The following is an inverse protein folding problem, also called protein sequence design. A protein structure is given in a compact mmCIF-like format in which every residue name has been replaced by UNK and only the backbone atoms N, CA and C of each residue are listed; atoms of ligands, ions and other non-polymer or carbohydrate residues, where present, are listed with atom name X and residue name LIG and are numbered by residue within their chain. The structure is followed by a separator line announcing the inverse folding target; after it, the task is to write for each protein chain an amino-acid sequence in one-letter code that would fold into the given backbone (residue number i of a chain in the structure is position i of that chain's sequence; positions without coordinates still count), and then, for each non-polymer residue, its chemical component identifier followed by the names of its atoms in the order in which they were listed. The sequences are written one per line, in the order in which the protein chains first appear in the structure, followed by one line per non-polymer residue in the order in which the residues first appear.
data_IF_574530636387
#
_entry.id   IF_574530636387
#
_cell.length_a   1.000
_cell.length_b   1.000
_cell.length_c   1.000
_cell.angle_alpha   90.00
_cell.angle_beta   90.00
_cell.angle_gamma   90.00
#
_symmetry.space_group_name_H-M   'P 1'
#
loop_
_entity.id
_entity.type
_entity.pdbx_description
1 polymer ?
#
# COMPACT_ATOMS: atom_id res chain seq x y z
N UNK A 1 -5.86 17.21 23.38
CA UNK A 1 -5.55 15.85 22.01
C UNK A 1 -6.22 16.67 21.20
N UNK A 2 -5.20 17.37 19.58
CA UNK A 2 -5.41 16.98 18.76
C UNK A 2 -6.26 16.25 17.78
N UNK A 3 -7.09 16.75 16.75
CA UNK A 3 -8.07 15.64 15.94
C UNK A 3 -6.86 14.98 14.99
N UNK A 4 -5.78 15.72 14.80
CA UNK A 4 -4.72 15.30 14.03
C UNK A 4 -4.11 13.84 14.30
N UNK A 5 -3.92 13.79 15.61
CA UNK A 5 -3.06 12.67 16.01
C UNK A 5 -3.77 11.50 16.34
N UNK A 6 -5.42 11.57 16.49
CA UNK A 6 -6.31 10.29 16.09
C UNK A 6 -6.31 9.99 15.22
N UNK A 7 -6.26 10.92 13.63
CA UNK A 7 -6.06 10.35 12.36
C UNK A 7 -5.11 9.05 12.25
N UNK A 8 -3.80 9.97 12.49
CA UNK A 8 -2.63 9.19 12.28
C UNK A 8 -2.78 7.80 13.27
N UNK A 9 -3.35 8.04 14.90
CA UNK A 9 -3.11 6.74 15.45
C UNK A 9 -4.30 5.68 14.92
N UNK A 10 -5.19 5.94 14.14
CA UNK A 10 -6.41 5.33 13.68
C UNK A 10 -5.66 4.24 12.42
N UNK A 11 -4.84 5.21 11.40
CA UNK A 11 -4.47 4.67 10.09
C UNK A 11 -3.51 4.17 10.67
N UNK A 12 -2.27 4.19 11.68
CA UNK A 12 -1.28 3.68 12.20
C UNK A 12 -2.07 2.20 12.89
N UNK A 13 -2.94 2.14 13.26
CA UNK A 13 -3.26 0.88 14.70
C UNK A 13 -4.31 0.09 12.68
N UNK A 14 -4.50 1.03 11.99
CA UNK A 14 -5.18 0.05 10.88
C UNK A 14 -4.22 -0.86 9.74
N UNK A 15 -2.63 0.30 9.88
CA UNK A 15 -2.09 -0.73 9.08
C UNK A 15 -1.80 -1.91 10.05
N UNK A 16 -1.33 -1.90 11.17
CA UNK A 16 -0.59 -3.14 12.36
C UNK A 16 -1.26 -3.75 12.33
N UNK A 17 -2.49 -3.47 12.48
CA UNK A 17 -3.40 -4.85 12.97
C UNK A 17 -3.84 -5.73 11.82
N UNK A 18 -4.38 -4.80 10.24
CA UNK A 18 -5.06 -5.49 9.35
C UNK A 18 -3.52 -5.64 8.46
N UNK A 19 -3.09 -4.93 7.67
CA UNK A 19 -2.28 -4.98 6.71
C UNK A 19 -0.26 -5.99 7.30
N UNK A 20 -0.11 -5.37 8.20
CA UNK A 20 0.79 -5.94 8.38
C UNK A 20 0.76 -7.87 8.75
N UNK A 21 -0.05 -8.29 9.62
CA UNK A 21 -0.14 -9.83 9.58
C UNK A 21 -0.73 -10.15 8.47
N UNK A 22 -1.10 -9.49 7.74
CA UNK A 22 -1.35 -10.23 6.00
C UNK A 22 -0.32 -10.33 5.61
N UNK A 23 0.75 -8.65 5.50
CA UNK A 23 2.08 -9.33 5.03
C UNK A 23 3.09 -9.93 5.11
N UNK A 24 2.93 -10.37 6.79
CA UNK A 24 3.94 -11.44 7.71
C UNK A 24 3.41 -12.90 7.05
N UNK A 25 2.66 -13.06 6.51
CA UNK A 25 2.58 -14.19 6.03
C UNK A 25 2.34 -14.50 4.45
N UNK A 26 2.39 -13.44 3.80
CA UNK A 26 3.14 -13.50 2.82
C UNK A 26 4.50 -14.33 2.28
N UNK A 27 4.24 -14.89 1.34
CA UNK A 27 5.82 -15.51 1.33
C UNK A 27 7.24 -14.60 0.77
N UNK A 28 8.46 -15.23 1.64
CA UNK A 28 9.61 -13.91 0.92
C UNK A 28 10.04 -13.97 -0.68
N UNK A 29 9.05 -14.79 -1.41
CA UNK A 29 9.30 -14.85 -2.89
C UNK A 29 8.15 -13.75 -3.18
N UNK A 30 7.62 -12.93 -2.84
CA UNK A 30 6.16 -11.70 -3.36
C UNK A 30 6.75 -10.51 -2.27
N UNK A 31 7.42 -9.47 -2.77
CA UNK A 31 7.61 -8.28 -2.18
C UNK A 31 6.58 -7.92 -1.51
N UNK A 32 5.82 -7.28 -0.62
CA UNK A 32 4.83 -7.06 -0.46
C UNK A 32 4.34 -5.65 -0.99
N UNK A 33 5.33 -5.19 -1.43
CA UNK A 33 5.70 -3.71 -2.31
C UNK A 33 4.95 -4.35 -3.76
N UNK A 34 5.16 -5.36 -4.25
CA UNK A 34 5.08 -5.33 -5.68
C UNK A 34 3.14 -6.10 -5.69
N UNK A 35 2.58 -6.85 -4.35
CA UNK A 35 1.54 -7.33 -4.48
C UNK A 35 0.55 -5.52 -4.08
N UNK A 36 1.20 -4.36 -3.57
CA UNK A 36 0.11 -3.39 -3.07
C UNK A 36 0.32 -3.00 -4.86
N UNK A 37 1.01 -2.65 -5.79
CA UNK A 37 1.16 -2.25 -6.98
C UNK A 37 0.44 -3.02 -7.89
N UNK A 38 -0.10 -4.52 -7.76
CA UNK A 38 -0.54 -4.83 -8.43
C UNK A 38 -2.06 -5.26 -8.60
N UNK A 39 -2.39 -4.78 -6.78
CA UNK A 39 -3.56 -3.82 -6.66
C UNK A 39 -3.88 -2.56 -6.91
N UNK A 40 -3.14 -1.98 -7.27
CA UNK A 40 -3.33 -0.61 -7.79
C UNK A 40 -3.35 -0.18 -8.89
N UNK A 41 -2.51 -1.33 -10.11
CA UNK A 41 -2.67 -1.16 -11.19
C UNK A 41 -4.24 -2.29 -11.90
N UNK A 42 -4.35 -3.13 -11.05
CA UNK A 42 -5.96 -3.60 -11.10
C UNK A 42 -6.89 -2.29 -10.90
N UNK A 43 -6.75 -1.62 -10.09
CA UNK A 43 -7.65 -0.41 -9.71
C UNK A 43 -7.58 0.71 -10.74
N UNK A 44 -6.27 0.99 -11.25
CA UNK A 44 -6.25 1.59 -12.81
C UNK A 44 -7.52 1.07 -13.74
N UNK A 45 -7.36 -0.15 -13.93
CA UNK A 45 -7.66 -1.09 -15.23
C UNK A 45 -9.66 -1.01 -14.82
N UNK A 46 -9.59 -1.04 -13.77
CA UNK A 46 -10.95 -1.50 -13.00
C UNK A 46 -11.64 0.35 -13.68
N UNK A 47 -10.96 1.67 -12.73
CA UNK A 47 -11.30 2.65 -13.10
C UNK A 47 -11.47 3.05 -14.71
N UNK A 48 -10.49 2.72 -15.67
CA UNK A 48 -10.11 3.36 -16.78
C UNK A 48 -11.68 2.19 -17.69
N UNK A 49 -12.35 0.75 -17.30
CA UNK A 49 -13.34 0.29 -17.34
C UNK A 49 -14.54 0.58 -16.82
N UNK A 50 -14.72 1.33 -16.01
CA UNK A 50 -15.73 1.90 -15.21
C UNK A 50 -16.24 3.28 -15.96
N UNK A 51 -15.13 3.86 -16.62
CA UNK A 51 -14.99 5.51 -16.92
C UNK A 51 -15.81 4.83 -18.70
N UNK A 52 -15.10 4.48 -19.69
CA UNK A 52 -15.16 3.48 -20.98
C UNK A 52 -16.60 3.13 -21.11
N UNK A 53 -16.91 2.56 -19.93
CA UNK A 53 -18.38 1.66 -20.36
C UNK A 53 -19.58 2.52 -20.92
N UNK A 54 -19.93 3.64 -19.90
CA UNK A 54 -20.73 4.66 -20.32
C UNK A 54 -20.50 5.68 -21.83
N UNK A 55 -19.28 5.60 -22.11
CA UNK A 55 -18.81 6.33 -23.22
C UNK A 55 -19.52 5.67 -24.14
N UNK A 56 -19.07 3.95 -23.91
CA UNK A 56 -19.76 3.42 -25.13
C UNK A 56 -20.87 2.96 -25.24
N UNK A 57 -21.74 2.80 -24.41
CA UNK A 57 -23.06 2.17 -24.11
C UNK A 57 -23.91 3.69 -23.90
N UNK A 58 -23.87 5.23 -23.90
CA UNK A 58 -24.87 5.64 -23.79
C UNK A 58 -24.33 6.83 -24.59
N UNK A 59 -23.58 6.70 -25.18
CA UNK A 59 -23.01 7.91 -26.17
C UNK A 59 -22.31 9.33 -25.50
N UNK A 60 -21.17 9.66 -25.46
CA UNK A 60 -20.98 10.58 -24.98
C UNK A 60 -20.55 11.68 -25.19
N UNK A 61 -20.84 12.84 -24.46
CA UNK A 61 -20.25 14.39 -25.09
C UNK A 61 -19.39 14.38 -24.74
N UNK A 62 -18.77 15.24 -25.66
CA UNK A 62 -17.23 15.66 -25.72
C UNK A 62 -16.45 16.39 -24.96
N UNK A 63 -17.51 17.20 -23.64
CA UNK A 63 -16.76 17.48 -22.36
C UNK A 63 -17.23 15.97 -21.15
N UNK A 64 -18.02 15.30 -21.70
CA UNK A 64 -17.55 14.16 -20.57
C UNK A 64 -16.26 12.98 -21.41
N UNK A 65 -15.76 13.23 -22.58
CA UNK A 65 -14.91 12.03 -22.76
C UNK A 65 -13.33 12.96 -21.81
N UNK A 66 -13.70 14.12 -22.03
CA UNK A 66 -12.31 14.92 -21.78
C UNK A 66 -12.08 14.91 -20.34
N UNK A 67 -13.33 14.91 -19.12
CA UNK A 67 -13.46 14.86 -18.00
C UNK A 67 -12.95 13.74 -17.56
N UNK A 68 -13.21 12.84 -18.61
CA UNK A 68 -13.06 11.37 -18.06
C UNK A 68 -11.54 11.00 -18.26
N UNK A 69 -11.07 11.49 -19.47
CA UNK A 69 -10.32 11.19 -19.82
C UNK A 69 -8.95 11.60 -19.24
N UNK A 70 -9.19 12.61 -18.50
CA UNK A 70 -8.40 13.28 -17.92
C UNK A 70 -8.14 13.00 -16.28
N UNK A 71 -9.13 12.42 -15.49
CA UNK A 71 -9.35 11.90 -14.49
C UNK A 71 -8.27 10.44 -14.57
N UNK A 72 -8.70 9.85 -15.65
CA UNK A 72 -7.95 8.58 -15.96
C UNK A 72 -6.60 9.03 -15.91
N UNK A 73 -6.06 9.98 -17.05
CA UNK A 73 -4.52 10.34 -17.26
C UNK A 73 -3.86 10.88 -15.24
N UNK A 74 -4.67 11.60 -14.39
CA UNK A 74 -4.44 11.46 -13.44
C UNK A 74 -4.25 10.67 -12.46
N UNK A 75 -4.78 9.44 -12.96
CA UNK A 75 -4.53 8.36 -12.24
C UNK A 75 -3.21 7.27 -11.95
N UNK A 76 -3.10 7.62 -13.59
CA UNK A 76 -2.08 7.08 -14.73
C UNK A 76 -0.70 8.01 -14.25
N UNK A 77 -0.49 8.99 -14.07
CA UNK A 77 0.81 9.82 -13.29
C UNK A 77 0.80 9.46 -12.23
N UNK A 78 -0.12 9.53 -11.22
CA UNK A 78 -0.20 9.03 -9.82
C UNK A 78 0.55 7.21 -9.60
N UNK A 79 -0.02 5.96 -10.45
CA UNK A 79 0.44 4.99 -10.27
C UNK A 79 2.20 5.13 -10.69
N UNK A 80 2.31 5.89 -11.98
CA UNK A 80 4.07 6.21 -12.14
C UNK A 80 4.81 6.77 -11.12
N UNK A 81 4.18 7.61 -10.64
CA UNK A 81 4.84 8.27 -9.44
C UNK A 81 5.08 7.08 -8.09
N UNK A 82 4.63 6.37 -7.98
CA UNK A 82 4.61 5.39 -6.83
C UNK A 82 5.59 5.02 -7.65
N UNK A 83 5.43 3.95 -8.77
CA UNK A 83 6.32 3.08 -9.28
C UNK A 83 7.94 3.50 -9.35
N UNK A 84 7.76 5.52 -9.54
CA UNK A 84 9.33 5.69 -8.92
C UNK A 84 9.47 5.89 -7.65
N UNK A 85 9.23 5.81 -6.69
CA UNK A 85 9.49 5.54 -5.44
C UNK A 85 9.53 4.19 -4.41
N UNK A 86 9.50 2.96 -5.61
CA UNK A 86 9.84 2.06 -4.82
C UNK A 86 10.92 1.57 -4.58
N UNK A 87 11.96 2.02 -5.53
CA UNK A 87 13.59 1.61 -5.17
C UNK A 87 14.18 2.46 -3.96
N UNK A 88 13.22 3.83 -3.19
CA UNK A 88 13.51 3.94 -2.32
C UNK A 88 13.59 3.20 -0.89
N UNK A 89 12.58 1.90 -1.23
CA UNK A 89 12.71 0.90 0.55
C UNK A 89 13.71 0.08 -0.11
N UNK A 90 14.25 0.48 0.87
CA UNK A 90 15.21 -0.90 1.39
C UNK A 90 15.51 -1.66 2.39
N UNK A 91 15.73 -3.30 2.05
CA UNK A 91 15.49 -4.46 3.18
C UNK A 91 16.66 -3.40 4.32
N UNK A 92 15.99 -4.03 5.23
CA UNK A 92 16.43 -3.24 6.65
C UNK A 92 16.61 -1.63 6.91
N UNK A 93 15.27 -1.46 6.43
CA UNK A 93 15.37 0.25 7.11
C UNK A 93 13.80 0.72 7.35
N UNK A 94 13.02 1.44 8.23
CA UNK A 94 11.65 1.53 8.23
C UNK A 94 11.74 2.08 6.99
N UNK A 95 10.01 2.02 6.58
CA UNK A 95 9.43 2.33 4.91
C UNK A 95 9.27 3.57 5.24
N UNK A 96 10.34 4.19 4.59
CA UNK A 96 10.28 5.59 4.10
C UNK A 96 8.84 6.10 3.37
N UNK A 97 8.20 5.77 2.86
CA UNK A 97 6.77 5.98 2.05
C UNK A 97 5.56 6.08 2.91
N UNK A 98 5.89 4.95 4.66
CA UNK A 98 5.07 5.06 5.24
C UNK A 98 4.28 6.66 5.93
N UNK A 99 5.13 7.87 5.86
CA UNK A 99 5.32 9.14 6.41
C UNK A 99 4.95 9.94 5.06
N UNK A 100 5.41 9.28 4.18
CA UNK A 100 5.72 10.19 2.92
C UNK A 100 4.16 10.11 2.61
N UNK A 101 3.09 9.02 2.26
CA UNK A 101 2.00 8.66 1.91
C UNK A 101 0.97 8.89 2.54
N UNK A 102 1.20 9.37 3.72
CA UNK A 102 0.17 9.68 4.88
C UNK A 102 -0.51 10.39 4.48
N UNK A 103 -0.31 11.74 4.12
CA UNK A 103 -1.52 12.65 3.49
C UNK A 103 -2.60 12.06 2.69
N UNK A 104 -1.98 11.12 1.20
CA UNK A 104 -2.62 10.42 0.26
C UNK A 104 -3.48 9.15 0.83
N UNK A 105 -3.17 8.66 1.97
CA UNK A 105 -3.92 7.54 2.64
C UNK A 105 -4.77 7.91 3.37
N UNK A 106 -4.85 9.27 3.58
CA UNK A 106 -5.86 9.04 4.07
C UNK A 106 -6.84 10.09 3.38
N UNK A 107 -6.57 10.93 2.32
CA UNK A 107 -7.23 11.88 1.63
C UNK A 107 -7.77 10.63 0.71
N UNK A 108 -7.25 9.39 0.39
CA UNK A 108 -8.02 8.13 -0.28
C UNK A 108 -9.39 7.70 0.71
N UNK A 109 -8.82 7.22 1.79
CA UNK A 109 -9.88 6.45 2.49
C UNK A 109 -10.85 7.54 2.93
N UNK A 110 -10.97 9.20 2.80
CA UNK A 110 -11.90 9.99 3.09
C UNK A 110 -12.67 9.91 1.61
N UNK A 111 -12.13 9.68 0.81
CA UNK A 111 -12.99 9.70 -0.81
C UNK A 111 -13.58 8.32 -1.40
N UNK A 112 -12.95 6.96 -0.37
CA UNK A 112 -13.23 5.87 -0.19
C UNK A 112 -14.78 5.69 0.87
N UNK A 113 -14.64 6.20 1.76
CA UNK A 113 -16.29 6.54 2.59
C UNK A 113 -17.19 7.34 1.56
N UNK A 114 -17.01 8.55 0.91
CA UNK A 114 -17.61 9.12 0.36
C UNK A 114 -18.31 8.73 -0.97
N UNK A 115 -17.62 7.84 -1.28
CA UNK A 115 -18.06 7.11 -2.34
C UNK A 115 -18.65 5.60 -2.21
N UNK A 116 -18.75 5.26 -1.41
CA UNK A 116 -19.54 4.15 -0.47
C UNK A 116 -20.72 4.80 0.23
N UNK A 117 -20.95 6.36 0.57
CA UNK A 117 -22.38 6.51 0.97
C UNK A 117 -23.04 7.23 -0.42
N UNK A 118 -22.10 7.76 -1.33
CA UNK A 118 -22.56 7.73 -2.80
C UNK A 118 -23.07 6.88 -3.24
N UNK A 119 -22.81 5.43 -3.29
CA UNK A 119 -23.26 4.18 -4.08
C UNK A 119 -24.31 3.66 -3.41
N UNK A 120 -24.52 3.69 -2.30
CA UNK A 120 -25.82 3.31 -1.82
C UNK A 120 -27.01 3.84 -2.39
N UNK A 121 -27.35 5.02 -3.17
CA UNK A 121 -28.51 5.67 -3.54
C UNK A 121 -29.21 5.62 -4.79
N UNK A 122 -28.04 4.66 -5.65
CA UNK A 122 -28.14 4.41 -6.72
C UNK A 122 -29.41 2.94 -6.71
N UNK A 123 -30.05 3.80 -7.75
CA UNK A 123 -30.69 2.39 -8.62
C UNK A 123 -30.68 2.32 -10.46
N UNK A 124 -30.66 1.01 -11.00
CA UNK A 124 -30.63 0.64 -11.93
C UNK A 124 -29.15 0.76 -12.31
N UNK A 125 -28.39 0.45 -14.04
CA UNK A 125 -27.70 0.20 -14.77
C UNK A 125 -26.36 1.29 -14.08
N UNK A 126 -26.63 2.40 -13.64
CA UNK A 126 -25.57 3.32 -12.71
C UNK A 126 -25.57 2.94 -11.49
N UNK A 127 -25.72 1.91 -10.80
CA UNK A 127 -25.33 0.88 -9.78
C UNK A 127 -24.71 0.51 -10.15
N UNK A 128 -24.73 -0.24 -10.84
CA UNK A 128 -23.47 -1.57 -11.10
C UNK A 128 -22.10 -0.61 -11.75
N UNK A 129 -22.63 0.46 -12.23
CA UNK A 129 -21.11 1.34 -13.26
C UNK A 129 -20.82 1.51 -11.83
N UNK A 130 -21.30 2.25 -10.37
CA UNK A 130 -20.86 2.74 -8.93
C UNK A 130 -20.22 1.90 -8.35
N UNK A 131 -20.54 0.66 -8.27
CA UNK A 131 -20.12 -0.74 -7.58
C UNK A 131 -18.73 -1.21 -8.44
N UNK A 132 -18.49 -0.65 -9.60
CA UNK A 132 -17.38 -0.95 -10.03
C UNK A 132 -16.60 0.03 -10.10
N UNK A 133 -16.68 1.14 -9.49
CA UNK A 133 -15.89 2.95 -9.13
C UNK A 133 -15.68 2.48 -7.66
N UNK A 134 -16.80 2.18 -6.82
CA UNK A 134 -16.47 1.80 -5.93
C UNK A 134 -15.27 0.54 -5.26
N UNK A 135 -15.27 -0.81 -6.17
CA UNK A 135 -14.49 -1.39 -6.27
C UNK A 135 -13.07 -1.38 -6.40
N UNK A 136 -13.12 -0.35 -7.37
CA UNK A 136 -11.40 0.40 -7.77
C UNK A 136 -11.24 1.17 -6.92
N UNK A 137 -11.90 2.38 -6.05
CA UNK A 137 -10.87 3.01 -5.12
C UNK A 137 -11.28 2.05 -3.91
N UNK A 138 -11.63 0.96 -3.92
CA UNK A 138 -11.47 0.01 -2.48
C UNK A 138 -10.06 -0.78 -2.96
N UNK A 139 -9.88 -1.39 -4.10
CA UNK A 139 -7.87 -2.01 -4.40
C UNK A 139 -7.18 -0.97 -4.30
N UNK A 140 -7.40 0.52 -5.01
CA UNK A 140 -6.86 1.32 -4.99
C UNK A 140 -5.94 1.97 -3.34
N UNK A 141 -7.14 1.98 -2.43
CA UNK A 141 -6.71 1.98 -0.83
C UNK A 141 -5.69 0.97 0.18
N UNK A 142 -6.48 -0.36 -0.47
CA UNK A 142 -6.03 -1.63 -0.05
C UNK A 142 -4.70 -1.80 -0.71
N UNK A 143 -4.13 -0.99 -2.32
CA UNK A 143 -2.95 -0.80 -2.74
C UNK A 143 -1.62 -0.02 -2.04
N UNK A 144 -2.45 0.79 -1.71
CA UNK A 144 -1.69 2.29 -0.78
C UNK A 144 -1.27 1.87 0.96
N UNK A 145 -2.19 0.51 1.15
CA UNK A 145 -1.70 0.38 2.12
C UNK A 145 -0.71 -0.85 2.46
N UNK A 146 -0.69 -1.83 1.60
CA UNK A 146 0.33 -2.42 1.17
C UNK A 146 1.35 -1.92 0.79
N UNK A 147 1.92 -0.62 0.01
CA UNK A 147 2.64 -0.11 -0.25
C UNK A 147 3.80 -0.07 1.38
N UNK A 148 2.53 0.49 1.71
CA UNK A 148 3.17 1.45 3.17
C UNK A 148 3.48 0.58 4.10
N UNK A 149 3.27 -0.95 4.33
CA UNK A 149 3.80 -1.78 4.99
C UNK A 149 5.15 -1.94 5.33
N UNK A 150 5.80 -2.17 6.17
CA UNK A 150 7.38 -2.53 6.58
C UNK A 150 7.52 -4.01 5.59
N UNK A 151 8.62 -4.14 5.50
CA UNK A 151 9.20 -4.83 4.82
C UNK A 151 9.84 -5.66 5.57
N UNK A 152 9.11 -7.38 5.71
CA UNK A 152 9.42 -8.15 6.78
C UNK A 152 10.92 -7.71 7.25
N UNK A 153 12.13 -7.97 8.11
CA UNK A 153 13.07 -8.28 8.52
C UNK A 153 13.39 -9.34 8.02
N UNK A 154 14.75 -9.70 7.27
CA UNK A 154 15.06 -10.77 7.07
C UNK A 154 14.89 -11.66 8.04
N UNK A 155 14.48 -13.04 7.64
CA UNK A 155 14.55 -13.76 9.18
C UNK A 155 16.04 -13.91 9.01
N UNK A 156 17.13 -13.60 10.60
CA UNK A 156 18.21 -13.82 11.19
C UNK A 156 17.77 -15.19 10.83
N UNK A 157 18.84 -15.83 9.85
CA UNK A 157 19.85 -17.20 10.10
C UNK A 157 20.56 -16.73 11.76
N UNK A 158 20.02 -16.79 12.38
CA UNK A 158 20.98 -17.10 13.79
C UNK A 158 22.21 -18.04 13.30
N UNK A 159 22.97 -17.39 12.66
CA UNK A 159 24.25 -18.07 12.45
C UNK A 159 24.50 -18.16 13.85
N UNK A 160 24.12 -19.54 14.22
CA UNK A 160 24.78 -20.27 15.60
C UNK A 160 26.65 -20.21 15.00
N UNK A 161 27.12 -19.25 15.31
CA UNK A 161 28.21 -18.50 15.49
C UNK A 161 28.37 -18.79 16.83
N UNK A 162 28.55 -20.36 17.23
CA UNK A 162 29.41 -21.42 18.07
C UNK A 162 30.76 -21.46 17.09
N UNK A 163 31.30 -19.68 17.30
CA UNK A 163 32.92 -19.75 17.21
C UNK A 163 33.31 -20.41 18.01
N UNK A 164 34.66 -21.19 18.07
CA UNK A 164 34.75 -21.83 19.22
C UNK A 164 35.90 -21.32 19.79
N UNK A 165 34.87 -20.65 21.60
CA UNK A 165 35.89 -20.41 22.64
C UNK A 165 36.75 -20.34 22.82
N UNK A 166 38.03 -19.73 22.12
CA UNK A 166 39.30 -19.89 22.55
C UNK A 166 39.47 -19.56 23.56
N UNK A 167 39.61 -20.43 24.34
CA UNK A 167 39.97 -20.34 25.77
C UNK A 167 41.24 -20.00 25.78
N UNK A 168 41.87 -19.07 26.63
CA UNK A 168 42.88 -18.50 26.47
C UNK A 168 43.71 -19.47 27.54
N UNK A 169 45.02 -20.47 26.57
CA UNK A 169 46.25 -20.97 27.27
C UNK A 169 46.80 -19.56 27.46
N UNK A 170 46.25 -18.71 28.79
CA UNK A 170 47.02 -17.63 29.30
C UNK A 170 46.71 -17.76 30.69
N UNK A 171 46.91 -19.02 32.05
CA UNK A 171 46.96 -18.58 33.46
C UNK A 171 48.32 -19.10 33.36
N UNK A 172 49.89 -18.31 33.41
CA UNK A 172 51.18 -19.11 33.73
C UNK A 172 51.33 -19.84 35.06
N UNK A 173 51.92 -20.70 35.00
CA UNK A 173 52.56 -20.98 36.15
C UNK A 173 53.84 -19.91 36.31
N UNK A 174 53.77 -19.31 37.63
CA UNK A 174 54.71 -18.39 38.21
C UNK A 174 54.27 -17.80 39.52
N UNK A 175 54.17 -18.47 40.18
CA UNK A 175 54.37 -18.16 41.86
C UNK A 175 55.87 -18.39 42.68
N UNK A 176 56.34 -17.07 42.04
CA UNK A 176 57.95 -17.21 43.33
C UNK A 176 57.17 -16.67 44.56
N UNK A 177 57.13 -17.60 45.31
CA UNK A 177 57.96 -17.21 47.00
C UNK A 177 57.78 -18.43 47.66
#
# INVERSE_FOLDING_TARGET
MTSSNFIVRFDDWLIDRLFQPVANRLPSVLPVVQLGMSFQLGSLMLNGAALLLPIVLFGATMGGVVDTSLIWFMNLAFFLGMKKTIPMIRPNMLNPLRPMMLSMRMIAMAFLIYQLFRSVDGVGIGWILSQLMTLSQLTFVIGLYFVACQPQPPRQRMSSRTGPIIEGVWAGNGSIR
#
